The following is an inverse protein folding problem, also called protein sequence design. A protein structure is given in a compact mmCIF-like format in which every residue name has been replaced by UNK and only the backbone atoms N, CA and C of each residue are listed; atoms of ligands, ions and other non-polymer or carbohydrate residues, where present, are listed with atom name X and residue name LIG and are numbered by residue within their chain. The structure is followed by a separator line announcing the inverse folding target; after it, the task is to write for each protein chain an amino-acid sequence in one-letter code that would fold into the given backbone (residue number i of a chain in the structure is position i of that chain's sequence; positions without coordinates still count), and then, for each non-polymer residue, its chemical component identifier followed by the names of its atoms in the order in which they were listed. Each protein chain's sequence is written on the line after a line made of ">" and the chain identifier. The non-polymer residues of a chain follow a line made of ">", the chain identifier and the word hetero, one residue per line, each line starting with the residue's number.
data_IF_983839265340
#
_entry.id   IF_983839265340
#
_cell.length_a   1.000
_cell.length_b   1.000
_cell.length_c   1.000
_cell.angle_alpha   90.00
_cell.angle_beta   90.00
_cell.angle_gamma   90.00
#
_symmetry.space_group_name_H-M   'P 1'
#
loop_
_entity.id
_entity.type
_entity.pdbx_description
1 polymer ?
#
# COMPACT_ATOMS: atom_id res chain seq x y z
N UNK A 1 -18.72 -13.04 -15.39
CA UNK A 1 -18.19 -12.63 -12.91
C UNK A 1 -17.31 -13.02 -13.11
N UNK A 2 -16.29 -12.24 -12.64
CA UNK A 2 -15.09 -12.50 -12.41
C UNK A 2 -14.55 -12.99 -10.75
N UNK A 3 -14.08 -14.42 -10.32
CA UNK A 3 -13.74 -14.74 -9.18
C UNK A 3 -12.37 -14.15 -8.67
N UNK A 4 -12.64 -13.53 -7.52
CA UNK A 4 -11.66 -12.79 -7.22
C UNK A 4 -11.35 -11.04 -7.06
N UNK A 5 -12.23 -10.82 -7.98
CA UNK A 5 -12.13 -9.58 -8.14
C UNK A 5 -14.02 -8.52 -7.87
N UNK A 6 -13.81 -7.86 -7.96
CA UNK A 6 -14.90 -6.59 -7.45
C UNK A 6 -16.17 -6.95 -9.00
N UNK A 7 -17.45 -7.22 -9.06
CA UNK A 7 -17.95 -7.05 -9.96
C UNK A 7 -19.27 -6.22 -9.81
N UNK A 8 -19.83 -5.70 -10.80
CA UNK A 8 -20.76 -4.97 -10.49
C UNK A 8 -22.15 -6.33 -11.15
N UNK A 9 -23.14 -6.28 -10.29
CA UNK A 9 -23.98 -6.80 -10.73
C UNK A 9 -25.57 -6.60 -10.13
N UNK A 10 -26.46 -6.96 -11.03
CA UNK A 10 -27.61 -6.82 -10.89
C UNK A 10 -28.48 -7.75 -9.93
N UNK A 11 -29.67 -7.83 -9.35
CA UNK A 11 -30.19 -8.04 -8.24
C UNK A 11 -31.27 -8.89 -8.84
N UNK A 12 -31.02 -9.90 -9.28
CA UNK A 12 -32.37 -10.72 -10.42
C UNK A 12 -33.57 -11.49 -9.29
N UNK A 13 -33.34 -11.44 -8.39
CA UNK A 13 -34.41 -12.55 -7.69
C UNK A 13 -33.77 -12.26 -5.82
N UNK A 14 -34.81 -12.30 -5.15
CA UNK A 14 -34.61 -12.33 -3.64
C UNK A 14 -35.03 -13.99 -3.40
N UNK A 15 -34.52 -14.30 -2.04
CA UNK A 15 -34.45 -16.03 -1.65
C UNK A 15 -34.46 -15.93 0.00
N UNK A 16 -34.61 -16.91 0.66
CA UNK A 16 -34.91 -16.69 2.02
C UNK A 16 -33.29 -16.82 1.96
N UNK A 17 -32.40 -17.18 1.74
CA UNK A 17 -31.13 -17.45 1.75
C UNK A 17 -30.10 -16.19 1.83
N UNK A 18 -30.68 -15.01 1.12
CA UNK A 18 -29.99 -13.89 0.40
C UNK A 18 -31.06 -13.38 -0.91
N UNK A 19 -30.14 -12.55 -1.53
CA UNK A 19 -30.75 -11.95 -2.98
C UNK A 19 -29.36 -12.77 -4.35
N UNK A 20 -29.32 -13.37 -5.58
CA UNK A 20 -28.93 -13.68 -6.64
C UNK A 20 -28.54 -12.48 -6.70
N UNK A 21 -27.79 -12.29 -7.67
CA UNK A 21 -27.24 -11.40 -8.65
C UNK A 21 -26.77 -11.87 -9.55
N UNK A 22 -26.71 -11.53 -10.51
CA UNK A 22 -26.39 -11.95 -11.99
C UNK A 22 -25.82 -10.89 -12.42
N UNK A 23 -24.97 -11.37 -13.50
CA UNK A 23 -23.68 -10.50 -15.05
C UNK A 23 -24.76 -10.19 -16.02
N UNK A 24 -23.89 -10.05 -16.71
CA UNK A 24 -24.61 -9.56 -18.46
C UNK A 24 -24.88 -10.94 -19.42
N UNK A 25 -23.80 -12.12 -18.97
CA UNK A 25 -24.70 -13.18 -19.53
C UNK A 25 -25.34 -14.15 -18.88
N UNK A 26 -26.35 -13.40 -17.33
CA UNK A 26 -26.98 -14.25 -17.03
C UNK A 26 -26.71 -15.07 -15.97
N UNK A 27 -25.30 -14.99 -15.56
CA UNK A 27 -24.69 -15.79 -14.38
C UNK A 27 -24.89 -15.67 -13.06
N UNK A 28 -25.66 -16.29 -12.33
CA UNK A 28 -26.23 -15.59 -11.29
C UNK A 28 -25.15 -16.45 -10.02
N UNK A 29 -24.99 -15.43 -9.11
CA UNK A 29 -24.05 -15.37 -7.70
C UNK A 29 -25.39 -15.29 -6.54
N UNK A 30 -25.00 -15.98 -5.34
CA UNK A 30 -26.04 -16.07 -4.28
C UNK A 30 -25.12 -14.71 -3.33
N UNK A 31 -25.62 -13.79 -2.86
CA UNK A 31 -25.11 -12.87 -2.05
C UNK A 31 -25.87 -12.91 -0.73
N UNK A 32 -25.40 -13.85 -0.06
CA UNK A 32 -26.10 -14.46 1.36
C UNK A 32 -26.41 -13.31 2.32
N UNK A 33 -27.68 -13.29 3.28
CA UNK A 33 -28.14 -12.34 3.97
C UNK A 33 -27.49 -11.94 5.03
N UNK A 34 -26.04 -12.49 5.87
CA UNK A 34 -25.20 -11.88 6.05
C UNK A 34 -24.62 -10.87 5.86
N UNK A 35 -24.45 -10.57 4.51
CA UNK A 35 -23.48 -9.93 3.67
C UNK A 35 -24.35 -8.67 3.42
N UNK A 36 -25.64 -8.20 3.75
CA UNK A 36 -26.35 -7.84 3.00
C UNK A 36 -26.41 -6.55 4.21
N UNK A 37 -26.00 -5.23 3.82
CA UNK A 37 -25.72 -3.40 5.09
C UNK A 37 -27.41 -4.11 5.37
N UNK A 38 -27.68 -3.70 7.00
CA UNK A 38 -28.66 -3.75 7.37
C UNK A 38 -29.44 -2.02 6.83
N UNK A 39 -28.65 -1.41 7.06
CA UNK A 39 -28.72 0.36 6.19
C UNK A 39 -29.24 0.43 5.49
N UNK A 40 -28.95 -0.53 4.10
CA UNK A 40 -29.53 -0.76 2.88
C UNK A 40 -30.44 -1.48 2.64
N UNK A 41 -30.84 -2.86 3.46
CA UNK A 41 -31.65 -3.85 2.96
C UNK A 41 -32.68 -3.31 2.61
N UNK A 42 -33.42 -2.27 3.38
CA UNK A 42 -34.09 -1.98 2.98
C UNK A 42 -34.83 -0.64 1.29
N UNK A 43 -33.41 -0.78 1.30
CA UNK A 43 -33.87 0.11 -0.12
C UNK A 43 -33.06 -0.59 -1.63
N UNK A 44 -32.87 -2.00 -1.63
CA UNK A 44 -32.12 -2.73 -2.50
C UNK A 44 -33.35 -3.71 -3.17
N UNK A 45 -33.70 -3.38 -4.63
CA UNK A 45 -34.78 -3.72 -5.24
C UNK A 45 -34.46 -5.06 -6.59
N UNK A 46 -35.34 -5.41 -6.55
CA UNK A 46 -34.95 -6.54 -8.08
C UNK A 46 -34.42 -5.24 -9.20
N UNK A 47 -33.48 -5.43 -10.03
CA UNK A 47 -33.27 -4.60 -11.24
C UNK A 47 -32.03 -3.85 -10.78
N UNK A 48 -31.82 -3.31 -9.21
CA UNK A 48 -30.72 -2.52 -8.82
C UNK A 48 -29.46 -3.44 -8.97
N UNK A 49 -28.29 -2.60 -9.52
CA UNK A 49 -26.84 -3.02 -9.65
C UNK A 49 -26.29 -2.43 -8.01
N UNK A 50 -25.38 -3.72 -7.77
CA UNK A 50 -24.71 -3.56 -6.99
C UNK A 50 -23.12 -4.11 -7.30
N UNK A 51 -22.02 -2.99 -6.50
CA UNK A 51 -20.88 -3.93 -6.60
C UNK A 51 -20.41 -4.76 -5.48
N UNK A 52 -20.61 -5.92 -5.54
CA UNK A 52 -19.66 -6.90 -4.83
C UNK A 52 -18.85 -7.82 -5.11
N UNK A 53 -17.97 -8.39 -4.05
CA UNK A 53 -16.83 -8.88 -4.19
C UNK A 53 -16.89 -10.47 -4.45
N UNK A 54 -16.78 -10.96 -5.47
CA UNK A 54 -16.82 -12.57 -5.43
C UNK A 54 -15.87 -13.49 -5.27
N UNK A 55 -15.86 -14.69 -4.53
CA UNK A 55 -15.02 -15.69 -3.99
C UNK A 55 -15.78 -16.59 -3.89
N UNK A 56 -14.60 -17.88 -3.33
CA UNK A 56 -15.22 -19.26 -3.52
C UNK A 56 -15.58 -19.29 -1.49
N UNK A 57 -16.28 -19.49 -0.83
CA UNK A 57 -16.63 -20.27 0.57
C UNK A 57 -15.98 -21.38 1.18
N UNK A 58 -16.03 -21.62 2.13
CA UNK A 58 -15.67 -22.92 2.68
C UNK A 58 -15.92 -23.95 2.23
N UNK A 59 -17.07 -23.96 1.92
CA UNK A 59 -17.98 -25.37 0.84
C UNK A 59 -17.57 -25.63 -0.39
N UNK A 60 -16.98 -24.30 -1.20
CA UNK A 60 -16.13 -24.20 -2.41
C UNK A 60 -17.89 -23.81 -3.39
N UNK A 61 -18.77 -22.99 -2.87
CA UNK A 61 -19.61 -22.07 -3.31
C UNK A 61 -18.69 -20.95 -3.95
N UNK A 62 -19.41 -20.53 -4.92
CA UNK A 62 -19.22 -19.42 -5.86
C UNK A 62 -20.24 -18.34 -4.90
N UNK A 63 -19.68 -17.19 -4.01
CA UNK A 63 -20.64 -16.31 -3.58
C UNK A 63 -20.11 -14.98 -3.80
N UNK A 64 -21.46 -13.89 -3.65
CA UNK A 64 -20.78 -12.53 -3.87
C UNK A 64 -20.50 -12.27 -2.03
N UNK A 65 -20.19 -10.98 -1.57
CA UNK A 65 -20.04 -10.16 -0.57
C UNK A 65 -20.06 -8.33 -0.57
N UNK A 66 -20.27 -7.89 0.14
CA UNK A 66 -20.26 -6.62 0.13
C UNK A 66 -19.11 -6.42 1.60
N UNK A 67 -18.67 -7.08 2.20
CA UNK A 67 -17.24 -7.28 2.55
C UNK A 67 -15.88 -6.98 2.10
N UNK A 68 -15.19 -5.89 2.68
CA UNK A 68 -14.20 -5.48 1.74
C UNK A 68 -12.31 -6.37 1.91
N UNK A 69 -11.65 -7.00 1.24
CA UNK A 69 -10.90 -8.32 1.45
C UNK A 69 -9.83 -7.17 1.38
N UNK A 70 -8.51 -7.33 2.12
CA UNK A 70 -7.18 -6.31 1.86
C UNK A 70 -6.84 -6.50 0.35
N UNK A 71 -6.76 -7.74 -0.40
CA UNK A 71 -6.21 -7.49 -1.79
C UNK A 71 -7.30 -8.47 -2.45
N UNK A 72 -7.30 -8.24 -3.73
CA UNK A 72 -8.23 -8.71 -4.33
C UNK A 72 -7.16 -9.61 -5.56
N UNK A 73 -7.39 -10.38 -6.48
CA UNK A 73 -7.11 -11.56 -7.69
C UNK A 73 -5.92 -10.34 -8.07
N UNK A 74 -4.12 -10.16 -8.24
CA UNK A 74 -3.44 -9.65 -8.93
C UNK A 74 -2.69 -8.41 -8.13
N UNK A 75 -3.00 -8.61 -7.05
CA UNK A 75 -2.40 -7.44 -5.78
C UNK A 75 -1.62 -8.29 -5.03
N UNK A 76 -1.08 -7.03 -4.26
CA UNK A 76 0.08 -7.40 -3.09
C UNK A 76 -0.62 -6.58 -1.91
N UNK A 77 -0.58 -7.58 -0.82
CA UNK A 77 -0.49 -7.22 0.46
C UNK A 77 0.14 -7.59 1.76
N UNK A 78 0.29 -6.89 2.81
CA UNK A 78 0.87 -7.82 3.98
C UNK A 78 0.09 -8.37 4.85
N UNK A 79 -0.06 -9.75 4.87
CA UNK A 79 -1.55 -10.18 5.84
C UNK A 79 -0.67 -11.16 6.92
N UNK A 80 -1.50 -11.27 8.11
CA UNK A 80 -1.25 -12.18 9.38
C UNK A 80 -1.50 -13.43 9.03
N UNK A 81 -0.42 -14.89 9.18
CA UNK A 81 -0.67 -16.11 9.07
C UNK A 81 -1.19 -16.21 10.74
N UNK A 82 -2.89 -16.66 10.50
CA UNK A 82 -4.17 -17.40 11.31
C UNK A 82 -3.76 -18.51 11.62
N UNK A 83 -3.36 -19.44 10.77
CA UNK A 83 -2.89 -20.89 11.01
C UNK A 83 -1.71 -21.61 9.81
N UNK A 84 -1.06 -22.20 10.45
CA UNK A 84 -0.40 -23.33 9.66
C UNK A 84 -0.49 -24.87 9.30
N UNK A 85 -0.42 -26.22 8.20
CA UNK A 85 -1.01 -26.90 8.40
C UNK A 85 -0.19 -28.02 7.16
N UNK A 86 -1.05 -28.80 6.80
CA UNK A 86 0.16 -29.77 6.17
C UNK A 86 -0.12 -29.30 4.71
N UNK A 87 -1.00 -28.92 4.15
CA UNK A 87 -1.14 -28.36 2.66
C UNK A 87 -0.74 -26.75 2.56
N UNK A 88 -0.22 -25.81 3.95
CA UNK A 88 0.17 -24.79 3.98
C UNK A 88 -0.13 -23.91 4.85
N UNK A 89 -0.12 -22.33 4.69
CA UNK A 89 -0.33 -21.93 5.81
C UNK A 89 -1.46 -21.07 5.29
N UNK A 90 -2.57 -20.31 6.26
CA UNK A 90 -3.44 -19.31 6.02
C UNK A 90 -3.36 -18.22 6.51
N UNK A 91 -3.60 -16.97 5.81
CA UNK A 91 -4.01 -15.55 5.99
C UNK A 91 -4.84 -15.13 5.97
N UNK A 92 -5.20 -14.26 7.03
CA UNK A 92 -6.34 -13.61 7.32
C UNK A 92 -6.06 -12.31 6.09
N UNK A 93 -7.14 -12.45 4.69
CA UNK A 93 -7.09 -11.47 4.03
C UNK A 93 -8.16 -10.49 3.86
N UNK A 94 -9.33 -10.52 5.31
CA UNK A 94 -10.73 -9.75 5.13
C UNK A 94 -11.90 -10.41 5.61
N UNK A 95 -11.55 -11.82 5.14
CA UNK A 95 -12.84 -12.26 4.64
C UNK A 95 -13.11 -13.78 5.44
N UNK A 96 -14.24 -14.02 5.64
CA UNK A 96 -14.34 -15.86 6.81
C UNK A 96 -13.64 -16.65 6.25
N UNK A 97 -13.85 -16.82 4.82
CA UNK A 97 -12.64 -17.83 4.42
C UNK A 97 -11.18 -17.33 4.62
N UNK A 98 -9.91 -17.94 5.46
CA UNK A 98 -8.85 -17.57 5.33
C UNK A 98 -8.51 -17.83 3.57
N UNK A 99 -7.40 -16.77 3.37
CA UNK A 99 -6.68 -17.29 1.69
C UNK A 99 -5.32 -17.98 2.47
N UNK A 100 -5.69 -19.39 1.14
CA UNK A 100 -4.84 -20.73 1.35
C UNK A 100 -3.30 -20.21 0.59
N UNK A 101 -2.37 -19.79 1.23
CA UNK A 101 -0.66 -20.28 0.77
C UNK A 101 0.04 -21.32 0.98
N UNK A 102 -0.19 -21.97 -0.29
CA UNK A 102 0.34 -23.36 -0.11
C UNK A 102 2.08 -23.61 0.01
N UNK A 103 2.31 -24.68 0.80
CA UNK A 103 3.83 -24.46 1.31
C UNK A 103 5.02 -24.38 -0.26
N UNK A 104 4.64 -24.80 -1.93
CA UNK A 104 4.90 -24.31 -2.79
C UNK A 104 5.04 -23.28 -3.00
N UNK A 105 4.22 -21.75 -2.42
CA UNK A 105 4.58 -21.15 -2.53
C UNK A 105 5.13 -19.92 -1.18
N UNK A 106 5.32 -20.37 -0.27
CA UNK A 106 6.10 -20.14 0.59
C UNK A 106 7.60 -20.19 0.15
N UNK A 107 8.48 -18.89 0.69
CA UNK A 107 9.52 -18.91 0.90
C UNK A 107 10.48 -19.97 1.64
N UNK A 108 9.92 -20.07 2.92
CA UNK A 108 10.29 -20.63 3.94
C UNK A 108 8.87 -20.83 4.45
N UNK A 109 8.91 -22.19 5.42
CA UNK A 109 7.82 -22.32 6.50
C UNK A 109 7.20 -21.49 7.14
N UNK A 110 6.03 -21.24 6.80
CA UNK A 110 5.42 -19.79 7.85
C UNK A 110 5.19 -20.43 9.00
N UNK A 111 4.57 -19.19 9.61
CA UNK A 111 4.53 -20.08 11.45
C UNK A 111 2.81 -18.49 11.54
N UNK A 112 2.20 -19.12 12.70
CA UNK A 112 1.23 -18.48 12.81
C UNK A 112 1.32 -17.13 13.88
N UNK A 113 0.81 -15.93 13.19
CA UNK A 113 1.40 -14.69 13.99
C UNK A 113 2.53 -13.82 13.35
N UNK A 114 3.03 -14.11 12.38
CA UNK A 114 3.73 -13.75 11.52
C UNK A 114 3.12 -13.04 10.59
N UNK A 115 3.54 -12.20 9.80
CA UNK A 115 3.28 -11.40 8.77
C UNK A 115 3.96 -11.79 7.32
N UNK A 116 3.39 -11.99 6.39
CA UNK A 116 4.18 -12.03 5.20
C UNK A 116 3.42 -11.26 3.89
N UNK A 117 4.49 -10.90 2.58
CA UNK A 117 3.64 -10.04 1.65
C UNK A 117 3.08 -11.16 0.93
N UNK A 118 1.91 -11.25 0.62
CA UNK A 118 1.07 -11.88 -0.43
C UNK A 118 0.74 -11.91 -1.55
N UNK A 119 1.10 -12.44 -2.77
CA UNK A 119 0.14 -12.02 -3.77
C UNK A 119 -1.04 -13.31 -4.05
N UNK A 120 -1.84 -12.36 -4.26
CA UNK A 120 -3.11 -13.34 -4.76
C UNK A 120 -3.35 -13.58 -6.38
N UNK A 121 -3.91 -14.74 -6.14
CA UNK A 121 -3.98 -14.88 -7.96
C UNK A 121 -5.22 -16.31 -7.62
N UNK A 122 -5.55 -16.52 -8.91
CA UNK A 122 -6.51 -17.60 -9.24
C UNK A 122 -5.58 -19.27 -9.90
N UNK A 123 -5.89 -19.79 -8.91
CA UNK A 123 -4.67 -20.95 -9.84
C UNK A 123 -5.78 -22.04 -10.72
N UNK A 124 -5.49 -21.97 -11.79
CA UNK A 124 -5.73 -22.43 -12.91
C UNK A 124 -6.09 -23.90 -12.94
N UNK A 125 -5.76 -24.80 -11.72
CA UNK A 125 -5.56 -25.97 -12.15
C UNK A 125 -6.69 -26.31 -11.20
N UNK A 126 -7.17 -25.41 -9.80
CA UNK A 126 -8.36 -25.96 -9.50
C UNK A 126 -9.28 -24.62 -9.14
N UNK A 127 -9.32 -23.53 -9.91
CA UNK A 127 -9.95 -22.24 -10.10
C UNK A 127 -10.41 -21.78 -8.38
N UNK A 128 -9.31 -22.33 -7.44
CA UNK A 128 -9.57 -21.39 -6.35
C UNK A 128 -8.28 -20.44 -6.51
N UNK A 129 -8.81 -19.07 -5.36
CA UNK A 129 -7.99 -18.01 -5.08
C UNK A 129 -6.83 -18.79 -3.91
N UNK A 130 -5.62 -18.52 -4.17
CA UNK A 130 -4.57 -19.06 -3.55
C UNK A 130 -3.53 -18.13 -3.44
N UNK A 131 -2.83 -17.56 -2.43
CA UNK A 131 -1.70 -17.00 -1.77
C UNK A 131 -0.28 -17.31 -2.57
N UNK A 132 0.52 -16.29 -2.79
CA UNK A 132 2.19 -16.99 -2.82
C UNK A 132 3.04 -15.55 -2.05
N UNK A 133 4.21 -16.21 -1.38
CA UNK A 133 4.81 -15.31 -1.07
C UNK A 133 6.10 -15.50 -1.76
N UNK A 134 6.31 -15.88 -2.98
CA UNK A 134 7.19 -16.14 -4.12
C UNK A 134 6.86 -15.18 -5.13
N UNK A 135 6.89 -13.81 -4.45
CA UNK A 135 6.18 -12.20 -5.07
C UNK A 135 7.24 -12.42 -6.70
N UNK A 136 8.93 -13.04 -6.91
CA UNK A 136 8.82 -13.02 -8.38
C UNK A 136 8.34 -13.68 -9.01
N UNK A 137 7.30 -14.73 -8.77
CA UNK A 137 6.72 -15.46 -9.77
C UNK A 137 5.82 -14.72 -10.51
N UNK A 138 5.48 -13.21 -9.56
CA UNK A 138 4.69 -12.53 -10.25
C UNK A 138 4.45 -11.56 -10.52
N UNK A 139 6.06 -10.80 -10.16
CA UNK A 139 6.24 -9.62 -10.19
C UNK A 139 7.25 -9.46 -10.75
N UNK A 140 7.64 -8.73 -11.92
CA UNK A 140 8.67 -9.06 -13.00
C UNK A 140 8.86 -7.36 -13.89
N UNK A 141 10.03 -7.11 -14.55
CA UNK A 141 10.17 -5.84 -15.49
C UNK A 141 10.00 -6.10 -16.59
N UNK A 142 9.55 -7.20 -17.26
CA UNK A 142 9.69 -7.88 -18.65
C UNK A 142 9.25 -7.05 -19.70
N UNK A 143 8.24 -6.39 -19.40
CA UNK A 143 7.41 -5.54 -20.06
C UNK A 143 7.13 -4.06 -18.73
N UNK A 144 7.73 -3.14 -19.10
CA UNK A 144 7.49 -2.18 -17.94
C UNK A 144 6.23 -1.14 -18.76
N UNK A 145 5.15 -1.38 -17.99
CA UNK A 145 3.89 -0.75 -18.39
C UNK A 145 4.12 0.47 -17.74
N UNK A 146 4.63 1.77 -16.61
CA UNK A 146 5.05 2.63 -16.30
C UNK A 146 5.73 3.75 -17.19
N UNK A 147 5.89 4.88 -16.94
CA UNK A 147 6.92 6.15 -17.65
C UNK A 147 7.50 6.90 -16.67
N UNK A 148 8.76 7.43 -16.99
CA UNK A 148 9.48 8.20 -16.03
C UNK A 148 8.05 9.65 -16.19
N UNK A 149 7.73 10.22 -14.95
CA UNK A 149 7.26 11.16 -13.77
C UNK A 149 6.25 10.57 -13.18
N UNK A 150 5.80 9.43 -14.08
CA UNK A 150 4.29 8.71 -13.37
C UNK A 150 4.38 8.79 -12.10
N UNK A 151 3.01 8.78 -11.57
CA UNK A 151 2.67 8.49 -10.35
C UNK A 151 2.21 7.37 -10.02
N UNK A 152 2.41 5.96 -9.33
CA UNK A 152 1.93 4.74 -8.96
C UNK A 152 1.91 4.56 -7.62
N UNK A 153 1.05 3.37 -7.64
CA UNK A 153 0.86 2.89 -5.99
C UNK A 153 2.55 1.66 -5.79
N UNK A 154 2.31 1.82 -4.70
CA UNK A 154 3.59 0.80 -3.96
C UNK A 154 3.46 0.60 -3.17
N UNK A 155 3.58 -1.04 -3.03
CA UNK A 155 3.88 -1.54 -1.73
C UNK A 155 5.28 -1.74 -0.79
N UNK A 156 5.59 -1.40 -0.06
CA UNK A 156 6.92 -1.60 0.47
C UNK A 156 7.30 -2.71 0.84
N UNK A 157 8.56 -3.60 0.38
CA UNK A 157 7.92 -5.26 0.02
C UNK A 157 9.56 -5.17 0.85
N UNK A 158 10.64 -5.38 0.94
CA UNK A 158 11.78 -5.25 1.69
C UNK A 158 12.57 -4.43 1.63
N UNK A 159 13.57 -4.07 3.05
CA UNK A 159 14.61 -3.40 3.30
C UNK A 159 15.73 -4.22 2.53
N UNK A 160 16.95 -2.91 2.04
CA UNK A 160 18.10 -3.92 1.09
C UNK A 160 18.94 -2.31 1.58
N UNK A 161 20.26 -2.99 0.95
CA UNK A 161 21.51 -2.36 1.32
C UNK A 161 21.27 -0.99 0.89
N UNK A 162 20.77 -0.02 0.26
CA UNK A 162 20.67 1.19 -0.43
C UNK A 162 19.45 1.43 -0.09
N UNK A 163 18.06 0.84 0.30
CA UNK A 163 16.82 1.30 0.37
C UNK A 163 15.75 0.53 0.43
N UNK A 164 15.16 0.65 -0.15
CA UNK A 164 13.79 -0.67 0.05
C UNK A 164 13.37 -0.82 -1.51
N UNK A 165 13.01 -2.18 -1.80
CA UNK A 165 12.75 -2.87 -2.84
C UNK A 165 11.25 -2.63 -2.56
N UNK A 166 10.38 -2.17 -3.65
CA UNK A 166 8.49 -1.63 -4.13
C UNK A 166 8.50 -2.64 -4.77
N UNK A 167 7.09 -3.00 -4.75
CA UNK A 167 5.93 -3.33 -5.54
C UNK A 167 5.30 -2.40 -6.61
N UNK A 168 5.65 -1.96 -7.56
CA UNK A 168 4.74 -1.16 -8.20
C UNK A 168 3.39 -1.33 -9.11
N UNK A 169 2.42 -1.14 -8.80
CA UNK A 169 0.77 -1.25 -9.38
C UNK A 169 0.30 -2.91 -9.80
N UNK A 170 1.24 -3.33 -8.60
CA UNK A 170 1.13 -4.99 -8.48
C UNK A 170 2.19 -5.84 -9.74
N UNK A 171 2.43 -4.76 -10.11
CA UNK A 171 2.92 -5.73 -11.46
C UNK A 171 4.91 -5.80 -12.07
N UNK A 172 5.33 -4.50 -10.93
CA UNK A 172 6.54 -4.25 -11.01
C UNK A 172 7.28 -4.33 -9.90
N UNK A 173 9.05 -4.54 -9.96
CA UNK A 173 9.88 -4.27 -8.95
C UNK A 173 10.23 -2.60 -9.23
N UNK A 174 10.55 -1.78 -7.89
CA UNK A 174 11.23 -0.63 -8.35
C UNK A 174 12.26 -0.44 -6.96
N UNK A 175 12.66 0.39 -7.16
CA UNK A 175 13.94 0.71 -5.78
C UNK A 175 13.63 2.19 -5.11
N UNK A 176 13.54 2.10 -3.76
CA UNK A 176 13.58 4.10 -3.48
C UNK A 176 14.40 3.56 -2.58
N UNK A 177 15.50 4.65 -2.81
CA UNK A 177 16.93 5.05 -2.55
C UNK A 177 16.76 6.02 -0.45
N UNK A 178 17.21 5.13 0.12
CA UNK A 178 17.72 6.18 1.21
C UNK A 178 17.42 7.28 1.42
N UNK A 179 18.37 7.33 0.56
CA UNK A 179 18.58 9.54 0.00
C UNK A 179 17.11 10.17 -0.07
N UNK A 180 16.13 8.87 -0.56
CA UNK A 180 14.65 9.79 -1.17
C UNK A 180 13.74 9.84 -0.14
N UNK A 181 14.26 9.00 1.21
CA UNK A 181 13.40 8.79 1.96
C UNK A 181 13.40 9.61 3.32
N UNK A 182 12.34 10.60 3.97
CA UNK A 182 12.07 11.38 4.92
C UNK A 182 11.29 10.79 5.40
N UNK A 183 10.61 10.02 5.80
CA UNK A 183 9.91 9.70 6.67
C UNK A 183 10.10 8.51 6.94
N UNK A 184 9.56 7.01 8.05
CA UNK A 184 9.74 5.98 8.06
C UNK A 184 9.13 5.27 7.38
N UNK A 185 9.51 4.14 6.50
CA UNK A 185 8.66 3.26 6.25
C UNK A 185 9.11 1.93 6.54
N UNK A 186 8.03 1.07 5.93
CA UNK A 186 8.19 -0.06 6.94
C UNK A 186 7.34 -0.99 5.73
N UNK A 187 8.22 -2.59 5.52
CA UNK A 187 7.31 -3.66 4.92
C UNK A 187 5.92 -4.02 4.81
N UNK A 188 5.22 -4.13 3.89
CA UNK A 188 3.97 -3.97 3.58
C UNK A 188 3.21 -2.66 3.63
N UNK A 189 4.11 -1.55 3.39
CA UNK A 189 3.30 0.15 3.92
C UNK A 189 2.91 0.40 2.07
N UNK A 190 1.60 0.55 1.98
CA UNK A 190 1.02 1.09 0.53
C UNK A 190 1.18 2.24 0.98
N UNK A 191 1.33 3.16 -0.91
CA UNK A 191 2.18 4.17 -0.72
C UNK A 191 1.95 4.88 -2.07
N UNK A 192 1.87 6.23 -2.31
CA UNK A 192 2.38 6.74 -4.00
C UNK A 192 3.72 7.12 -4.23
N UNK A 193 4.40 6.58 -5.17
CA UNK A 193 5.72 7.42 -5.92
C UNK A 193 5.53 7.75 -6.98
N UNK A 194 6.73 8.66 -7.54
CA UNK A 194 6.93 9.05 -8.85
C UNK A 194 8.05 7.67 -9.58
N UNK A 195 7.99 7.72 -10.48
CA UNK A 195 9.04 7.11 -11.35
C UNK A 195 9.92 8.24 -11.26
N UNK A 196 11.21 8.05 -11.32
CA UNK A 196 12.37 8.82 -11.59
C UNK A 196 13.24 8.73 -12.51
N UNK A 197 13.64 7.25 -12.80
CA UNK A 197 13.77 7.04 -13.70
C UNK A 197 13.79 5.17 -13.86
N UNK A 198 14.07 4.85 -15.08
CA UNK A 198 13.83 3.78 -15.92
C UNK A 198 15.23 3.41 -16.50
N UNK A 199 16.13 2.45 -16.28
CA UNK A 199 17.57 1.94 -16.43
C UNK A 199 17.37 1.17 -17.51
N UNK A 200 18.36 1.32 -18.77
CA UNK A 200 18.16 0.27 -20.12
C UNK A 200 18.27 -1.66 -19.81
N UNK A 201 18.66 -1.61 -17.94
CA UNK A 201 18.62 -3.06 -17.86
C UNK A 201 17.16 -2.95 -16.84
N UNK A 202 16.34 -2.61 -16.97
CA UNK A 202 14.77 -2.35 -16.53
C UNK A 202 14.61 -2.40 -15.67
N UNK A 203 15.53 -1.46 -14.48
CA UNK A 203 15.37 -0.83 -13.15
C UNK A 203 14.41 0.01 -13.21
N UNK A 204 13.63 0.26 -12.15
CA UNK A 204 12.57 1.37 -11.93
C UNK A 204 13.61 1.88 -10.58
N UNK A 205 13.92 3.19 -10.49
CA UNK A 205 14.17 4.33 -9.42
C UNK A 205 12.82 4.71 -9.25
N UNK A 206 12.15 4.88 -7.77
CA UNK A 206 10.97 5.77 -7.77
C UNK A 206 11.57 6.93 -6.88
N UNK A 207 10.31 8.04 -6.52
CA UNK A 207 10.85 8.91 -5.23
C UNK A 207 9.16 8.95 -4.87
N UNK A 208 9.44 9.13 -3.36
CA UNK A 208 8.12 9.54 -2.67
C UNK A 208 7.68 10.80 -2.51
N UNK A 209 8.46 11.90 -3.53
CA UNK A 209 8.39 13.15 -3.79
C UNK A 209 7.96 13.25 -5.48
N UNK A 210 6.81 14.09 -5.73
CA UNK A 210 6.64 14.39 -7.19
C UNK A 210 8.34 15.26 -7.57
N UNK A 211 8.50 15.09 -8.85
CA UNK A 211 9.57 16.00 -9.43
C UNK A 211 9.39 17.38 -9.23
N UNK A 212 10.15 18.01 -8.85
CA UNK A 212 10.16 19.43 -8.50
C UNK A 212 9.33 19.69 -7.15
N UNK A 213 8.95 19.20 -6.19
CA UNK A 213 8.62 18.96 -4.87
C UNK A 213 9.85 18.58 -3.83
N UNK A 214 10.97 19.83 -3.88
CA UNK A 214 11.43 19.96 -3.03
C UNK A 214 11.46 19.85 -1.55
N UNK A 215 11.48 18.92 -0.54
CA UNK A 215 10.69 18.96 0.88
C UNK A 215 11.95 19.70 1.49
N UNK A 216 13.31 19.68 1.22
CA UNK A 216 14.46 20.78 1.64
C UNK A 216 13.91 22.30 1.58
N UNK A 217 13.30 22.49 0.24
CA UNK A 217 13.24 23.95 -0.08
C UNK A 217 12.16 24.35 0.68
N UNK A 218 10.97 23.46 0.46
CA UNK A 218 9.88 23.95 0.90
C UNK A 218 10.05 24.01 2.66
N UNK A 219 10.76 23.12 3.41
CA UNK A 219 11.14 22.61 4.79
C UNK A 219 11.96 24.54 5.17
N UNK A 220 13.08 24.78 3.91
CA UNK A 220 13.62 25.68 4.13
C UNK A 220 12.63 27.05 4.41
N UNK A 221 11.94 27.32 3.12
CA UNK A 221 11.34 28.30 3.49
C UNK A 221 10.15 28.46 4.74
N UNK A 222 9.56 27.37 4.51
CA UNK A 222 8.94 27.31 5.98
C UNK A 222 9.96 27.68 7.31
N UNK A 223 11.13 27.09 7.78
CA UNK A 223 11.67 27.53 8.97
C UNK A 223 12.22 28.86 8.37
N UNK A 224 11.99 30.03 7.69
CA UNK A 224 12.79 31.03 7.59
C UNK A 224 10.94 31.74 7.48
N UNK A 225 10.20 31.36 7.51
CA UNK A 225 9.22 32.39 8.11
C UNK A 225 9.19 32.17 9.74
N UNK A 226 9.23 30.98 10.01
CA UNK A 226 8.98 30.49 11.31
C UNK A 226 10.35 31.50 12.02
N UNK A 227 11.10 31.58 11.74
CA UNK A 227 12.46 32.41 11.85
C UNK A 227 11.57 33.61 12.38
N UNK A 228 11.38 34.33 11.00
CA UNK A 228 10.32 35.47 10.93
C UNK A 228 9.64 36.23 12.30
N UNK A 229 8.85 34.93 12.40
CA UNK A 229 7.68 35.40 13.18
C UNK A 229 7.90 35.58 14.67
N UNK A 230 9.49 34.59 15.04
CA UNK A 230 9.86 34.54 16.22
C UNK A 230 10.75 35.33 16.35
N UNK A 231 11.01 36.68 15.75
CA UNK A 231 12.03 37.75 16.33
C UNK A 231 13.48 37.18 15.55
N UNK A 232 13.37 36.38 14.77
CA UNK A 232 14.78 36.07 13.91
C UNK A 232 15.30 34.49 14.80
N UNK A 233 15.10 33.72 15.22
CA UNK A 233 15.46 33.18 16.60
C UNK A 233 15.01 32.38 16.95
N UNK A 234 14.96 31.13 17.05
CA UNK A 234 14.48 29.52 17.56
C UNK A 234 15.06 28.84 18.13
N UNK A 235 14.27 27.99 19.43
CA UNK A 235 15.50 27.23 20.30
C UNK A 235 15.12 25.91 19.96
N UNK A 236 15.64 26.12 18.58
CA UNK A 236 16.30 24.44 17.78
C UNK A 236 17.33 24.47 17.29
N UNK A 237 17.86 23.99 17.55
CA UNK A 237 19.36 23.53 16.31
C UNK A 237 19.63 21.70 15.95
N UNK A 238 21.17 21.83 15.90
CA UNK A 238 21.60 20.79 15.34
C UNK A 238 21.39 19.31 16.63
N UNK A 239 22.18 19.57 17.43
CA UNK A 239 21.49 19.08 18.82
C UNK A 239 20.44 18.76 19.44
N UNK A 240 19.03 19.19 19.27
CA UNK A 240 17.96 19.66 19.75
C UNK A 240 17.32 17.86 19.65
N UNK A 241 16.22 17.65 20.15
CA UNK A 241 15.73 16.19 20.22
C UNK A 241 14.73 16.52 19.01
N UNK A 242 14.22 15.27 18.36
CA UNK A 242 13.55 14.84 17.84
C UNK A 242 12.14 15.42 17.70
N UNK A 243 11.78 15.29 19.10
CA UNK A 243 10.51 15.35 19.55
C UNK A 243 10.28 17.47 19.41
N UNK A 244 11.05 17.84 20.35
CA UNK A 244 11.19 19.24 20.31
C UNK A 244 11.32 19.65 18.59
N UNK A 245 12.15 19.13 18.06
CA UNK A 245 11.76 19.70 16.20
C UNK A 245 10.71 19.75 15.80
N UNK A 246 9.96 18.33 15.83
CA UNK A 246 8.87 18.00 15.21
C UNK A 246 7.95 19.36 15.89
N UNK A 247 7.54 19.49 17.24
CA UNK A 247 7.06 20.67 17.79
C UNK A 247 6.90 21.78 17.28
N UNK A 248 8.37 22.06 17.30
CA UNK A 248 8.44 23.58 16.80
C UNK A 248 8.33 23.78 14.83
N UNK A 249 8.91 22.93 14.32
CA UNK A 249 8.97 22.82 13.01
C UNK A 249 7.95 22.43 12.07
N UNK A 250 7.45 21.49 12.56
CA UNK A 250 6.24 20.46 12.24
C UNK A 250 6.85 19.08 11.33
N UNK A 251 8.47 18.95 11.21
CA UNK A 251 9.51 18.49 10.48
C UNK A 251 9.96 17.10 10.89
N UNK A 252 10.43 16.35 10.39
CA UNK A 252 11.36 15.15 11.28
C UNK A 252 12.77 15.75 10.95
N UNK A 253 13.61 15.28 12.36
CA UNK A 253 15.24 15.71 12.75
C UNK A 253 15.97 15.89 10.80
N UNK A 254 15.98 15.02 10.53
CA UNK A 254 16.55 14.88 9.20
C UNK A 254 16.08 15.89 8.21
N UNK A 255 14.98 16.06 7.99
CA UNK A 255 14.65 17.24 7.01
C UNK A 255 14.69 18.80 7.69
N UNK A 256 14.49 18.78 8.72
CA UNK A 256 14.77 19.71 9.51
C UNK A 256 16.73 20.26 9.37
N UNK A 257 17.42 19.24 9.58
CA UNK A 257 18.93 19.13 9.44
C UNK A 257 19.82 19.57 8.07
N UNK A 258 18.71 18.52 6.71
CA UNK A 258 19.27 19.35 5.31
C UNK A 258 18.34 20.90 5.30
N UNK A 259 16.86 21.25 5.64
CA UNK A 259 16.59 22.73 5.55
C UNK A 259 17.91 23.46 6.52
N UNK A 260 17.88 23.46 7.58
CA UNK A 260 19.40 24.49 8.08
C UNK A 260 20.53 24.40 7.22
N UNK A 261 20.71 22.51 6.67
CA UNK A 261 22.18 22.80 6.13
C UNK A 261 22.10 23.90 4.49
N UNK A 262 20.88 23.83 4.05
CA UNK A 262 20.72 24.74 2.38
C UNK A 262 20.17 25.58 2.68
N UNK A 263 19.76 26.11 3.76
CA UNK A 263 19.73 27.91 4.64
C UNK A 263 21.46 28.60 4.64
N UNK A 264 22.40 27.83 5.50
CA UNK A 264 23.40 28.05 6.06
C UNK A 264 24.26 28.00 4.38
N UNK A 265 24.34 26.99 3.42
CA UNK A 265 24.42 27.10 2.36
C UNK A 265 24.23 28.46 1.77
N UNK A 266 23.34 28.59 1.68
CA UNK A 266 22.69 29.75 0.88
C UNK A 266 22.56 31.20 1.43
N UNK A 267 23.83 31.13 3.10
CA UNK A 267 24.17 32.39 3.78
C UNK A 267 22.60 33.13 4.44
N UNK A 268 21.52 32.57 4.50
CA UNK A 268 20.54 33.07 5.29
C UNK A 268 20.15 32.73 6.59
N UNK A 269 20.79 31.38 7.31
CA UNK A 269 20.74 31.37 8.82
C UNK A 269 22.35 31.15 9.55
N UNK A 270 22.05 31.57 10.53
CA UNK A 270 23.27 30.47 11.59
C UNK A 270 22.94 29.88 12.54
N UNK A 271 23.45 28.29 12.50
CA UNK A 271 22.76 27.31 13.44
C UNK A 271 24.00 26.93 14.81
N UNK A 272 23.12 26.89 15.98
CA UNK A 272 24.15 26.67 16.53
C UNK A 272 23.24 24.47 17.01
N UNK A 273 24.25 24.83 18.71
CA UNK A 273 23.48 22.92 18.78
C UNK A 273 21.93 23.37 18.93
N UNK A 274 21.76 24.15 19.90
CA UNK A 274 20.15 24.29 20.39
C UNK A 274 19.36 25.64 19.59
N UNK A 275 20.13 26.07 19.13
CA UNK A 275 19.81 27.54 18.22
C UNK A 275 19.69 27.77 16.82
N UNK A 276 18.73 28.06 15.85
CA UNK A 276 18.76 28.62 15.21
C UNK A 276 18.66 30.41 14.77
N UNK A 277 19.10 30.88 13.84
CA UNK A 277 18.87 32.28 14.01
C UNK A 277 18.91 32.84 12.16
N UNK A 278 18.13 33.63 12.01
CA UNK A 278 18.75 34.81 10.62
C UNK A 278 19.72 35.31 10.85
N UNK A 279 20.89 35.32 9.87
CA UNK A 279 21.54 35.81 9.33
C UNK A 279 21.23 37.33 8.50
N UNK A 280 21.50 38.31 9.51
CA UNK A 280 21.08 40.08 9.25
C UNK A 280 22.08 40.35 7.93
#
# INVERSE_FOLDING_TARGET
>A
MNIGEYNTLTIARQTPNGLYLEDQEQNEVLLPNRYIPEEVSEGWAIGDSQRVFVYMDSDDRVVATTETPYLTVGEVAKLEVVAAGRIGAFVDWGLPKDLLVPHANQIRPLSKGESVLVYAYLDNTTGRIVGSAKLNRHINNEEITVAVGEEVDIVVAQRRDMGYRVVINNKHWGMIYFSEIFSDIFPGQKLKAWVRKITEDMRIDLSLQQRGFDQVKVASDALVQLLEENDGEISVGDKSDAAEIQMMCGVSKKVFKRAVGYLLAAGKVEAGAFTTKLKG
#
